data_IF_571346271402
#
_entry.id   IF_571346271402
#
_cell.length_a   1.000
_cell.length_b   1.000
_cell.length_c   1.000
_cell.angle_alpha   90.00
_cell.angle_beta   90.00
_cell.angle_gamma   90.00
#
_symmetry.space_group_name_H-M   'P 1'
#
loop_
_entity.id
_entity.type
_entity.pdbx_description
1 polymer ?
#
# COMPACT_ATOMS: atom_id res chain seq x y z
N UNK A 1 -14.83 -23.77 -4.47
CA UNK A 1 -14.92 -22.90 -5.54
C UNK A 1 -14.21 -23.44 -6.20
N UNK A 2 -15.20 -23.38 -7.61
CA UNK A 2 -14.05 -23.82 -9.20
C UNK A 2 -12.75 -22.84 -9.06
N UNK A 3 -11.79 -24.13 -9.94
CA UNK A 3 -10.41 -23.27 -9.92
C UNK A 3 -9.83 -22.36 -10.67
N UNK A 4 -11.06 -21.79 -11.98
CA UNK A 4 -10.83 -20.57 -13.06
C UNK A 4 -11.90 -19.38 -11.88
N UNK A 5 -12.94 -19.61 -11.28
CA UNK A 5 -13.52 -18.63 -10.58
C UNK A 5 -12.42 -18.46 -9.69
N UNK A 6 -11.49 -19.12 -8.47
CA UNK A 6 -10.79 -18.95 -7.82
C UNK A 6 -9.66 -17.47 -8.05
N UNK A 7 -9.02 -17.64 -9.58
CA UNK A 7 -8.04 -17.66 -10.42
C UNK A 7 -8.12 -16.47 -10.71
N UNK A 8 -9.49 -16.18 -11.27
CA UNK A 8 -10.66 -14.81 -11.46
C UNK A 8 -10.23 -13.81 -9.95
N UNK A 9 -10.73 -14.06 -9.03
CA UNK A 9 -10.91 -13.15 -7.72
C UNK A 9 -8.94 -13.19 -7.12
N UNK A 10 -8.39 -13.94 -7.62
CA UNK A 10 -6.93 -13.66 -7.30
C UNK A 10 -6.37 -12.63 -7.94
N UNK A 11 -6.58 -12.90 -9.24
CA UNK A 11 -6.21 -11.97 -10.75
C UNK A 11 -7.08 -10.13 -10.26
N UNK A 12 -7.90 -10.13 -9.74
CA UNK A 12 -8.86 -9.15 -9.30
C UNK A 12 -8.02 -8.57 -7.91
N UNK A 13 -7.69 -9.51 -7.13
CA UNK A 13 -6.91 -8.90 -5.61
C UNK A 13 -5.56 -8.32 -6.28
N UNK A 14 -4.88 -9.07 -7.00
CA UNK A 14 -3.59 -8.23 -7.65
C UNK A 14 -3.76 -7.23 -8.18
N UNK A 15 -4.92 -6.57 -9.07
CA UNK A 15 -5.04 -5.39 -9.89
C UNK A 15 -5.92 -4.65 -8.46
N UNK A 16 -5.93 -4.94 -7.83
CA UNK A 16 -6.11 -3.67 -6.52
C UNK A 16 -4.58 -3.10 -6.13
N UNK A 17 -3.95 -3.52 -6.04
CA UNK A 17 -2.56 -3.02 -5.77
C UNK A 17 -2.31 -1.83 -6.75
N UNK A 18 -2.58 -1.82 -8.18
CA UNK A 18 -2.84 -0.66 -8.57
C UNK A 18 -3.75 0.07 -8.59
N UNK A 19 -4.98 -0.11 -8.55
CA UNK A 19 -5.77 0.39 -7.72
C UNK A 19 -6.24 1.47 -6.68
N UNK A 20 -5.60 0.81 -5.61
CA UNK A 20 -4.87 1.26 -4.59
C UNK A 20 -4.17 2.43 -5.04
N UNK A 21 -2.73 2.38 -5.50
CA UNK A 21 -2.14 3.70 -5.91
C UNK A 21 -2.55 4.56 -6.28
N UNK A 22 -3.39 4.35 -7.83
CA UNK A 22 -3.81 4.86 -8.40
C UNK A 22 -4.80 5.86 -7.58
N UNK A 23 -5.86 5.28 -7.03
CA UNK A 23 -6.75 5.78 -5.69
C UNK A 23 -6.19 6.95 -4.79
N UNK A 24 -5.24 6.27 -4.73
CA UNK A 24 -4.37 7.71 -3.05
C UNK A 24 -3.78 8.69 -3.78
N UNK A 25 -3.01 8.26 -4.82
CA UNK A 25 -2.48 9.28 -5.88
C UNK A 25 -3.24 10.74 -6.24
N UNK A 26 -4.24 10.00 -6.85
CA UNK A 26 -4.92 10.79 -6.85
C UNK A 26 -5.91 11.56 -6.24
N UNK A 27 -6.26 11.17 -4.64
CA UNK A 27 -6.59 11.82 -3.74
C UNK A 27 -5.98 12.54 -3.49
N UNK A 28 -4.91 12.47 -2.65
CA UNK A 28 -3.94 12.55 -1.84
C UNK A 28 -3.54 14.32 -3.09
N UNK A 29 -2.64 13.39 -4.11
CA UNK A 29 -1.54 14.40 -4.81
C UNK A 29 -2.24 15.29 -5.42
N UNK A 30 -3.34 14.26 -6.34
CA UNK A 30 -3.94 15.49 -7.50
C UNK A 30 -5.30 16.27 -7.10
N UNK A 31 -6.30 15.53 -6.59
CA UNK A 31 -7.56 16.71 -6.05
C UNK A 31 -7.01 17.33 -4.61
N UNK A 32 -6.35 16.44 -3.78
CA UNK A 32 -5.76 17.72 -2.51
C UNK A 32 -4.78 18.53 -3.33
N UNK A 33 -4.18 18.40 -3.70
CA UNK A 33 -3.00 19.05 -4.33
C UNK A 33 -1.86 19.21 -3.36
N UNK A 34 -1.67 17.97 -2.38
CA UNK A 34 -1.02 17.61 -1.14
C UNK A 34 0.37 17.01 -1.85
N UNK A 35 0.77 17.12 -3.06
CA UNK A 35 2.07 16.81 -3.65
C UNK A 35 2.41 18.00 -4.74
N UNK A 36 3.41 18.51 -4.69
CA UNK A 36 4.53 18.63 -3.42
C UNK A 36 4.18 18.89 -1.98
N UNK A 37 4.50 18.30 -1.10
CA UNK A 37 3.78 18.51 0.75
C UNK A 37 4.19 20.43 0.76
N UNK A 38 3.43 20.89 1.52
CA UNK A 38 3.76 21.95 2.49
C UNK A 38 4.72 21.85 3.46
N UNK A 39 5.36 23.04 3.16
CA UNK A 39 6.67 23.08 4.35
C UNK A 39 6.12 22.63 5.51
N UNK A 40 6.98 22.07 6.25
CA UNK A 40 6.80 21.77 7.81
C UNK A 40 6.95 22.93 8.44
N UNK A 41 7.88 23.63 7.91
CA UNK A 41 8.11 25.10 8.63
C UNK A 41 7.27 26.57 8.32
N UNK A 42 6.06 26.28 7.29
CA UNK A 42 4.78 26.80 7.11
C UNK A 42 4.31 27.13 8.93
N UNK A 43 3.66 28.63 8.57
CA UNK A 43 2.86 28.94 10.24
C UNK A 43 1.44 28.49 10.26
N UNK A 44 1.10 28.78 11.14
CA UNK A 44 -0.45 28.40 11.23
C UNK A 44 -1.49 29.15 10.55
N UNK A 45 -0.95 30.18 9.95
CA UNK A 45 -2.04 31.40 8.99
C UNK A 45 -1.78 30.73 7.96
N UNK A 46 -0.53 30.33 7.88
CA UNK A 46 -0.67 29.80 6.18
C UNK A 46 -0.91 28.49 5.81
N UNK A 47 -0.75 27.59 6.65
CA UNK A 47 -1.34 26.63 6.83
C UNK A 47 -3.40 26.41 6.65
N UNK A 48 -3.62 27.21 7.85
CA UNK A 48 -5.25 27.55 7.79
C UNK A 48 -5.46 28.13 6.31
N UNK A 49 -5.06 28.65 6.08
CA UNK A 49 -5.40 29.74 4.43
C UNK A 49 -5.56 28.57 3.58
N UNK A 50 -4.65 27.41 3.43
CA UNK A 50 -4.54 26.26 2.62
C UNK A 50 -6.47 25.79 2.77
N UNK A 51 -6.35 25.11 4.05
CA UNK A 51 -7.54 24.60 4.13
C UNK A 51 -8.95 25.60 4.01
N UNK A 52 -9.32 26.70 4.39
CA UNK A 52 -9.86 27.29 4.86
C UNK A 52 -10.74 28.01 2.97
N UNK A 53 -9.50 27.87 2.18
CA UNK A 53 -9.55 28.23 1.25
C UNK A 53 -10.53 27.49 -0.05
N UNK A 54 -10.10 26.13 0.09
CA UNK A 54 -10.32 25.02 -0.69
C UNK A 54 -11.50 23.68 0.19
N UNK A 55 -11.49 24.09 1.31
CA UNK A 55 -12.00 22.66 2.20
C UNK A 55 -12.73 21.73 1.51
N UNK A 56 -14.03 22.01 0.57
CA UNK A 56 -14.64 21.05 -0.21
C UNK A 56 -14.00 20.25 -1.27
N UNK A 57 -12.90 20.74 -1.71
CA UNK A 57 -11.83 19.87 -2.70
C UNK A 57 -10.84 19.05 -2.09
N UNK A 58 -10.20 19.16 -0.57
CA UNK A 58 -9.97 18.31 0.29
C UNK A 58 -10.56 17.53 0.72
N UNK A 59 -12.04 17.99 1.04
CA UNK A 59 -12.55 16.84 1.61
C UNK A 59 -13.20 15.80 0.62
N UNK A 60 -13.42 16.19 -0.81
CA UNK A 60 -13.78 14.82 -1.80
C UNK A 60 -11.96 14.31 -2.11
N UNK A 61 -11.04 14.93 -1.65
CA UNK A 61 -9.87 14.22 -2.32
C UNK A 61 -9.79 13.16 -1.02
N UNK A 62 -9.81 13.39 0.51
CA UNK A 62 -9.51 12.43 1.76
C UNK A 62 -10.79 11.38 1.36
N UNK A 63 -11.84 12.11 1.13
CA UNK A 63 -12.67 10.42 0.49
C UNK A 63 -12.29 9.02 -0.31
N UNK A 64 -11.71 9.69 -1.15
CA UNK A 64 -11.45 8.81 -2.31
C UNK A 64 -9.85 8.21 -1.96
N UNK A 65 -8.86 9.13 -1.23
CA UNK A 65 -8.13 8.40 0.07
C UNK A 65 -8.43 7.17 0.75
N UNK A 66 -9.59 7.76 1.77
CA UNK A 66 -10.24 6.82 2.20
C UNK A 66 -11.08 5.19 1.74
N UNK A 67 -11.27 5.38 0.38
CA UNK A 67 -11.88 4.59 -0.42
C UNK A 67 -10.55 3.71 -1.02
N UNK A 68 -9.53 4.29 -1.18
CA UNK A 68 -7.88 3.43 -0.97
C UNK A 68 -8.39 2.55 0.03
N UNK A 69 -7.84 3.06 0.51
CA UNK A 69 -7.57 1.72 1.79
C UNK A 69 -8.38 0.82 1.48
N UNK A 70 -9.77 0.51 1.11
CA UNK A 70 -10.66 -0.44 0.79
C UNK A 70 -9.99 -1.21 -0.29
N UNK A 71 -9.35 -0.45 -1.11
CA UNK A 71 -9.16 -1.22 -2.54
C UNK A 71 -7.98 -2.16 -2.13
N UNK A 72 -7.25 -1.67 -1.09
CA UNK A 72 -5.93 -2.49 -0.61
C UNK A 72 -6.27 -4.08 -0.39
N UNK A 73 -7.25 -4.12 0.26
CA UNK A 73 -7.79 -5.49 1.38
C UNK A 73 -7.85 -6.44 0.24
N UNK A 74 -8.07 -6.48 -0.76
CA UNK A 74 -8.26 -7.43 -1.66
C UNK A 74 -6.43 -8.69 -1.99
N UNK A 75 -5.91 -7.26 -2.60
CA UNK A 75 -4.61 -7.23 -3.15
C UNK A 75 -3.64 -7.77 -1.26
N UNK A 76 -3.95 -7.61 -0.56
CA UNK A 76 -3.25 -8.46 0.97
C UNK A 76 -4.05 -9.53 1.27
N UNK A 77 -5.36 -9.95 1.35
CA UNK A 77 -5.44 -11.13 1.08
C UNK A 77 -5.18 -12.03 -0.02
N UNK A 78 -4.60 -12.10 -1.32
CA UNK A 78 -4.26 -12.71 -2.11
C UNK A 78 -2.64 -12.82 -1.79
N UNK A 79 -2.04 -11.80 -1.63
CA UNK A 79 -0.68 -11.69 -0.72
C UNK A 79 -0.29 -12.77 0.11
N UNK A 80 -1.09 -13.00 0.74
CA UNK A 80 -1.11 -13.76 2.58
C UNK A 80 -1.62 -14.79 1.70
N UNK A 81 -2.30 -15.31 1.14
CA UNK A 81 -2.85 -16.51 0.52
C UNK A 81 -1.57 -17.35 -0.48
N UNK A 82 -1.05 -16.37 -0.97
CA UNK A 82 0.73 -16.89 -1.63
C UNK A 82 1.68 -17.19 -0.40
N UNK A 83 1.89 -16.25 0.59
CA UNK A 83 2.77 -16.19 1.73
C UNK A 83 2.06 -17.58 2.48
N UNK A 84 1.10 -17.66 2.60
CA UNK A 84 0.71 -19.06 3.61
C UNK A 84 1.39 -20.69 2.59
N UNK A 85 0.70 -20.53 1.81
CA UNK A 85 1.31 -21.47 0.56
C UNK A 85 2.81 -21.78 0.58
N UNK A 86 3.49 -20.83 0.39
CA UNK A 86 5.22 -20.97 0.88
C UNK A 86 5.18 -21.63 2.54
N UNK A 87 4.51 -21.23 3.28
CA UNK A 87 4.60 -22.08 4.63
C UNK A 87 3.92 -23.54 4.65
N UNK A 88 3.39 -23.54 3.46
CA UNK A 88 2.58 -25.03 3.85
C UNK A 88 1.21 -24.45 4.09
N UNK A 89 0.65 -23.90 5.33
CA UNK A 89 -0.26 -23.35 6.44
C UNK A 89 0.18 -21.95 5.93
N UNK A 90 -0.76 -21.31 6.46
CA UNK A 90 -0.90 -20.01 7.48
C UNK A 90 0.06 -19.83 8.72
N UNK A 91 1.15 -19.52 8.57
CA UNK A 91 2.17 -19.35 9.44
C UNK A 91 2.45 -17.82 10.24
N UNK A 92 3.91 -17.91 10.18
CA UNK A 92 4.37 -16.53 11.34
C UNK A 92 5.15 -15.73 10.41
N UNK A 93 5.14 -15.72 8.94
CA UNK A 93 4.91 -14.65 7.71
C UNK A 93 3.76 -14.56 7.32
N UNK A 94 2.58 -14.89 7.10
CA UNK A 94 1.31 -14.45 6.39
C UNK A 94 0.95 -13.99 7.33
N UNK A 95 0.78 -13.96 9.51
CA UNK A 95 0.15 -13.41 9.81
C UNK A 95 1.16 -12.42 10.26
N UNK A 96 2.39 -11.98 9.95
CA UNK A 96 3.77 -11.04 10.15
C UNK A 96 2.79 -9.89 8.52
N UNK A 97 2.92 -10.67 7.59
CA UNK A 97 2.17 -9.54 6.84
C UNK A 97 1.32 -9.26 6.69
N UNK A 98 0.04 -9.81 7.33
CA UNK A 98 -0.95 -9.32 7.52
C UNK A 98 -1.37 -8.25 8.61
N UNK A 99 -0.59 -8.03 9.53
CA UNK A 99 -0.68 -7.15 10.90
C UNK A 99 -0.05 -6.10 9.79
N UNK A 100 0.95 -5.97 9.44
CA UNK A 100 1.90 -5.48 8.76
C UNK A 100 0.67 -4.04 7.50
N UNK A 101 0.08 -5.10 6.93
CA UNK A 101 -1.23 -4.71 5.60
C UNK A 101 -2.41 -4.02 6.71
N UNK A 102 -3.12 -4.62 8.26
CA UNK A 102 -3.65 -3.60 8.61
C UNK A 102 -2.80 -2.16 9.34
N UNK A 103 -1.62 -2.47 9.63
CA UNK A 103 -0.97 -1.25 9.58
C UNK A 103 -0.99 0.12 8.64
N UNK A 104 -0.74 -0.52 7.34
CA UNK A 104 -0.56 0.17 6.08
C UNK A 104 -2.40 0.49 6.31
N UNK A 105 -3.63 -0.10 6.51
CA UNK A 105 -4.82 0.69 6.47
C UNK A 105 -4.72 2.00 7.11
N UNK A 106 -4.21 1.60 8.55
CA UNK A 106 -4.23 2.71 9.64
C UNK A 106 -3.39 3.97 8.80
N UNK A 107 -2.48 3.70 7.95
CA UNK A 107 -1.32 4.73 7.53
C UNK A 107 -2.27 5.58 6.16
N UNK A 108 -2.86 5.02 6.00
CA UNK A 108 -3.96 5.57 4.64
C UNK A 108 -5.34 6.21 4.99
N UNK A 109 -5.69 5.15 5.97
CA UNK A 109 -7.23 5.74 6.40
C UNK A 109 -6.99 6.73 7.29
N UNK A 110 -6.35 6.87 8.37
CA UNK A 110 -6.54 8.11 9.51
C UNK A 110 -6.01 9.22 9.27
N UNK A 111 -4.27 9.38 8.54
CA UNK A 111 -4.30 10.57 7.91
C UNK A 111 -5.34 11.70 7.61
N UNK A 112 -6.03 10.79 6.38
CA UNK A 112 -7.14 10.96 5.99
C UNK A 112 -8.45 11.66 6.72
N UNK A 113 -8.33 11.21 8.26
CA UNK A 113 -9.49 11.75 9.30
C UNK A 113 -8.89 12.81 9.41
N UNK A 114 -7.44 12.86 9.72
CA UNK A 114 -7.16 14.41 10.45
C UNK A 114 -6.73 15.31 9.17
N UNK A 115 -6.84 15.10 7.68
CA UNK A 115 -6.77 15.83 6.77
C UNK A 115 -8.67 16.53 6.61
N UNK A 116 -9.52 15.25 6.78
CA UNK A 116 -10.72 15.60 7.02
C UNK A 116 -11.17 16.61 8.05
N UNK A 117 -10.47 16.49 9.16
CA UNK A 117 -10.88 17.20 10.52
C UNK A 117 -10.37 18.59 10.35
N UNK A 118 -9.49 18.57 9.73
CA UNK A 118 -9.18 20.43 9.64
C UNK A 118 -9.79 21.00 8.74
N UNK A 119 -10.09 20.37 7.75
CA UNK A 119 -10.83 20.72 6.52
C UNK A 119 -12.78 20.87 7.05
N UNK A 120 -13.06 20.20 8.20
CA UNK A 120 -14.31 20.37 8.55
C UNK A 120 -15.38 21.06 8.67
N UNK A 121 -14.56 22.51 8.99
CA UNK A 121 -14.74 23.62 9.78
C UNK A 121 -14.22 24.54 9.23
N UNK A 122 -14.26 25.45 8.41
CA UNK A 122 -13.43 26.79 7.62
C UNK A 122 -13.34 28.12 8.92
N UNK A 123 -14.29 27.76 9.51
CA UNK A 123 -14.06 29.11 10.86
C UNK A 123 -13.27 28.87 12.26
N UNK A 124 -12.67 27.61 12.06
CA UNK A 124 -11.65 27.00 13.39
C UNK A 124 -10.82 27.75 13.45
N UNK A 125 -9.95 27.78 14.81
CA UNK A 125 -8.64 28.58 14.79
C UNK A 125 -7.57 28.02 14.30
N UNK A 126 -6.78 28.83 13.42
CA UNK A 126 -5.47 28.54 13.08
C UNK A 126 -4.78 27.50 13.50
N UNK A 127 -4.51 27.43 14.66
CA UNK A 127 -3.24 26.55 15.49
C UNK A 127 -4.39 25.17 15.49
N UNK A 128 -5.65 24.93 15.80
CA UNK A 128 -6.12 23.74 15.70
C UNK A 128 -6.27 22.81 14.72
N UNK A 129 -6.36 23.82 13.16
CA UNK A 129 -6.03 23.57 12.06
C UNK A 129 -4.74 22.49 11.33
N UNK A 130 -3.84 23.83 12.37
CA UNK A 130 -2.24 23.22 12.16
C UNK A 130 -2.14 22.13 12.64
N UNK A 131 -2.42 22.10 13.70
CA UNK A 131 -2.55 20.59 14.63
C UNK A 131 -2.46 19.34 13.81
N UNK A 132 -3.95 19.40 13.49
CA UNK A 132 -4.55 18.31 12.76
C UNK A 132 -3.82 17.92 11.68
N UNK A 133 -3.03 19.47 10.60
CA UNK A 133 -2.44 19.14 9.52
C UNK A 133 -1.04 18.36 9.94
N UNK A 134 -0.53 18.33 11.20
CA UNK A 134 0.42 17.63 11.68
C UNK A 134 0.86 16.47 11.84
N UNK A 135 -0.76 15.96 12.82
CA UNK A 135 -1.18 14.57 12.83
C UNK A 135 -1.35 13.85 11.63
N UNK A 136 -1.76 15.01 10.48
CA UNK A 136 -1.41 14.07 9.58
C UNK A 136 -0.69 13.52 8.61
N UNK A 137 0.15 14.51 8.67
CA UNK A 137 1.43 14.36 8.06
C UNK A 137 2.25 13.69 8.31
N UNK A 138 2.49 13.42 9.89
CA UNK A 138 3.49 12.63 11.04
C UNK A 138 2.56 11.21 10.73
N UNK A 139 1.63 11.03 10.85
CA UNK A 139 1.17 9.57 10.72
C UNK A 139 1.13 9.04 8.63
N UNK A 140 1.04 9.66 8.24
CA UNK A 140 1.10 9.35 6.99
C UNK A 140 2.21 9.23 6.36
N UNK A 141 3.19 10.17 6.57
CA UNK A 141 4.56 9.83 6.22
C UNK A 141 5.54 8.81 7.51
N UNK A 142 5.27 9.34 8.69
CA UNK A 142 6.45 8.85 9.75
C UNK A 142 5.67 7.31 10.09
N UNK A 143 4.31 7.13 9.84
CA UNK A 143 4.28 5.59 10.33
C UNK A 143 4.42 4.59 9.81
N UNK A 144 5.43 4.13 9.08
CA UNK A 144 5.93 3.18 8.23
C UNK A 144 6.29 1.99 8.68
N UNK A 145 6.40 2.11 10.27
CA UNK A 145 7.39 1.08 10.61
C UNK A 145 6.50 -0.19 10.64
N UNK A 146 4.95 0.33 11.03
CA UNK A 146 4.30 -0.80 10.97
C UNK A 146 4.07 -1.29 9.13
N UNK A 147 4.35 -0.98 8.24
CA UNK A 147 4.27 -1.02 6.96
C UNK A 147 5.31 -2.09 6.51
N UNK A 148 6.56 -1.99 7.38
CA UNK A 148 8.13 -2.51 7.12
C UNK A 148 7.60 -3.91 7.21
N UNK A 149 6.94 -4.30 7.98
CA UNK A 149 6.38 -6.20 7.96
C UNK A 149 6.02 -6.45 7.11
N UNK A 150 5.15 -5.88 6.06
CA UNK A 150 5.02 -6.23 4.19
C UNK A 150 6.39 -6.72 3.40
N UNK A 151 7.33 -6.26 3.27
CA UNK A 151 8.43 -6.19 1.98
C UNK A 151 9.00 -7.32 3.30
N UNK A 152 9.03 -7.14 4.42
CA UNK A 152 10.05 -7.94 5.32
C UNK A 152 9.66 -9.11 4.98
N UNK A 153 7.82 -9.16 5.16
CA UNK A 153 7.64 -10.91 5.04
C UNK A 153 7.53 -11.77 3.74
N UNK A 154 7.75 -10.59 2.74
CA UNK A 154 7.56 -11.11 1.83
C UNK A 154 9.08 -11.23 1.00
N UNK A 155 10.01 -10.95 1.26
CA UNK A 155 11.37 -10.89 1.17
C UNK A 155 11.34 -12.43 2.08
N UNK A 156 11.56 -12.82 3.01
CA UNK A 156 11.58 -13.90 3.79
C UNK A 156 11.39 -15.13 2.89
N UNK A 157 9.89 -14.61 2.68
CA UNK A 157 9.01 -15.87 2.13
C UNK A 157 9.59 -16.05 0.39
N UNK A 158 9.69 -15.02 -0.35
CA UNK A 158 11.00 -15.16 -1.39
C UNK A 158 12.01 -16.00 -1.32
N UNK A 159 12.74 -16.04 -0.51
CA UNK A 159 13.75 -16.67 -0.37
C UNK A 159 13.59 -17.92 0.38
N UNK A 160 12.86 -18.12 1.27
CA UNK A 160 12.70 -19.54 1.57
C UNK A 160 12.14 -20.19 0.76
N UNK A 161 11.04 -19.92 -0.33
CA UNK A 161 10.59 -20.68 -1.56
C UNK A 161 11.35 -21.58 -2.37
N UNK A 162 11.38 -22.96 -1.95
CA UNK A 162 11.88 -24.08 -2.68
C UNK A 162 11.62 -24.33 -3.83
N UNK A 163 10.34 -24.53 -3.82
CA UNK A 163 9.19 -24.28 -5.48
C UNK A 163 10.19 -24.34 -6.66
N UNK A 164 9.99 -25.34 -7.83
CA UNK A 164 10.26 -24.76 -9.01
C UNK A 164 9.89 -23.80 -9.89
N UNK A 165 8.75 -23.66 -9.28
CA UNK A 165 8.21 -22.55 -9.90
C UNK A 165 7.31 -21.75 -8.53
N UNK A 166 8.13 -20.79 -8.18
CA UNK A 166 8.28 -19.55 -6.48
C UNK A 166 7.01 -18.81 -6.91
N UNK A 167 6.20 -18.35 -6.32
CA UNK A 167 5.39 -17.64 -6.63
C UNK A 167 5.98 -16.09 -6.20
N UNK A 168 6.65 -16.01 -5.51
CA UNK A 168 7.56 -14.87 -5.70
C UNK A 168 8.99 -15.16 -5.84
N UNK A 169 9.58 -14.77 -7.25
CA UNK A 169 10.84 -15.25 -7.51
C UNK A 169 11.75 -14.16 -6.39
N UNK A 170 13.28 -14.88 -6.46
CA UNK A 170 14.54 -14.29 -5.58
C UNK A 170 14.66 -12.51 -5.57
N UNK A 171 14.49 -12.47 -7.11
CA UNK A 171 14.46 -10.78 -7.30
C UNK A 171 13.77 -10.07 -6.70
N UNK A 172 12.15 -10.59 -6.71
CA UNK A 172 11.10 -10.08 -5.75
C UNK A 172 11.25 -9.87 -4.14
N UNK A 173 12.09 -10.92 -3.64
CA UNK A 173 12.57 -10.80 -2.47
C UNK A 173 13.68 -9.77 -1.80
N UNK A 174 14.37 -9.76 -3.10
CA UNK A 174 15.72 -9.03 -3.39
C UNK A 174 14.87 -6.89 -3.12
N UNK A 175 14.34 -7.30 -4.06
CA UNK A 175 13.75 -5.72 -3.84
C UNK A 175 13.10 -5.63 -2.77
N UNK A 176 11.75 -6.34 -1.96
CA UNK A 176 11.16 -6.05 -1.08
C UNK A 176 12.02 -5.61 0.13
N UNK A 177 13.38 -6.39 0.31
CA UNK A 177 14.67 -5.70 1.01
C UNK A 177 15.01 -4.96 0.75
N UNK A 178 15.49 -4.16 -0.41
CA UNK A 178 16.16 -2.82 -0.78
C UNK A 178 15.32 -1.98 -0.37
N UNK A 179 13.47 -1.99 -0.44
CA UNK A 179 12.95 -1.13 -0.29
C UNK A 179 12.22 -1.11 1.03
N UNK A 180 12.60 -2.20 2.22
CA UNK A 180 12.46 -1.96 3.76
C UNK A 180 13.72 -1.40 4.18
N UNK A 181 15.00 -1.59 3.20
CA UNK A 181 15.99 -0.91 4.09
C UNK A 181 15.74 0.41 3.35
N UNK A 182 15.62 1.05 2.46
CA UNK A 182 15.92 2.40 1.49
C UNK A 182 14.92 3.05 2.46
N UNK A 183 13.53 2.68 3.32
CA UNK A 183 12.28 3.61 3.52
C UNK A 183 12.68 3.68 4.82
N UNK A 184 13.67 2.90 5.80
CA UNK A 184 14.01 3.73 7.29
C UNK A 184 14.40 4.88 7.98
N UNK A 185 15.50 6.28 6.63
CA UNK A 185 15.16 6.86 6.86
C UNK A 185 14.67 7.87 7.31
N UNK A 186 12.92 7.82 6.28
CA UNK A 186 11.96 8.55 6.87
C UNK A 186 11.74 8.81 7.69
N UNK A 187 11.91 7.98 8.72
CA UNK A 187 11.63 8.06 10.73
C UNK A 187 12.20 9.34 11.12
N UNK A 188 13.61 9.85 10.05
CA UNK A 188 14.07 11.36 10.56
C UNK A 188 13.21 12.36 10.48
N UNK A 189 12.18 12.30 9.79
CA UNK A 189 10.99 13.28 9.96
C UNK A 189 10.57 13.79 10.69
N UNK A 190 10.33 13.22 12.12
CA UNK A 190 10.04 13.49 13.56
C UNK A 190 10.98 14.65 14.55
N UNK A 191 12.39 14.79 13.51
CA UNK A 191 13.36 15.73 13.74
C UNK A 191 13.55 16.73 13.37
N UNK A 192 13.05 17.09 12.05
CA UNK A 192 13.53 17.72 11.05
C UNK A 192 12.12 18.47 10.34
N UNK A 193 12.20 19.94 10.78
CA UNK A 193 11.48 20.70 9.80
C UNK A 193 11.82 21.11 8.39
N UNK A 194 12.99 21.31 8.21
CA UNK A 194 13.97 21.64 7.44
C UNK A 194 14.69 20.65 6.71
N UNK A 195 15.10 21.22 5.36
CA UNK A 195 16.32 19.94 4.59
C UNK A 195 15.65 18.78 4.34
N UNK A 196 16.70 17.41 4.18
CA UNK A 196 16.70 16.73 2.89
C UNK A 196 15.71 15.66 4.43
N UNK A 197 15.56 15.55 5.38
CA UNK A 197 14.49 14.48 6.08
C UNK A 197 13.30 15.30 6.82
N UNK A 198 12.87 16.52 6.48
CA UNK A 198 11.82 17.34 6.67
C UNK A 198 10.55 16.33 6.38
N UNK A 199 9.44 16.45 6.22
CA UNK A 199 8.38 15.33 5.75
C UNK A 199 8.01 16.09 4.20
N UNK A 200 8.52 17.27 3.83
CA UNK A 200 8.52 18.06 2.17
C UNK A 200 10.15 17.46 1.47
N UNK A 201 11.21 17.13 2.24
CA UNK A 201 12.38 16.58 2.04
C UNK A 201 12.78 15.72 1.19
N UNK A 202 13.59 15.23 0.68
CA UNK A 202 13.76 14.10 -0.04
C UNK A 202 13.51 13.07 0.44
N UNK A 203 14.20 12.58 1.49
CA UNK A 203 14.16 11.28 2.37
C UNK A 203 12.66 11.68 3.18
N UNK A 204 12.31 12.18 3.76
CA UNK A 204 11.02 12.63 4.25
C UNK A 204 9.30 12.20 3.22
N UNK A 205 9.22 12.41 1.96
CA UNK A 205 8.88 12.11 1.10
C UNK A 205 9.15 11.26 -0.29
N UNK A 206 9.83 12.32 -1.13
CA UNK A 206 10.34 11.75 -2.49
C UNK A 206 10.56 10.24 -2.68
N UNK A 207 11.52 9.98 -1.45
CA UNK A 207 12.17 8.63 -1.64
C UNK A 207 10.74 7.21 -0.79
N UNK A 208 10.28 7.43 0.09
CA UNK A 208 9.30 6.75 0.45
C UNK A 208 7.75 6.73 -0.62
N UNK A 209 7.77 7.69 -1.14
CA UNK A 209 6.91 7.69 -2.29
C UNK A 209 7.53 6.76 -3.44
N UNK A 210 8.40 6.67 -3.81
CA UNK A 210 9.40 6.11 -4.94
C UNK A 210 8.91 4.42 -4.44
N UNK A 211 9.44 4.38 -3.27
CA UNK A 211 10.04 3.20 -2.40
C UNK A 211 8.15 2.25 -2.58
N UNK A 212 7.74 3.01 -1.72
CA UNK A 212 6.22 2.72 -1.46
C UNK A 212 5.33 2.11 -2.89
N UNK A 213 5.57 3.12 -3.92
CA UNK A 213 4.81 2.48 -5.30
C UNK A 213 5.95 1.00 -5.80
N UNK A 214 6.59 1.24 -5.33
CA UNK A 214 7.55 0.33 -6.00
C UNK A 214 7.78 -1.03 -5.09
N UNK A 215 7.06 -1.10 -4.02
CA UNK A 215 6.44 -2.26 -3.40
C UNK A 215 5.35 -2.44 -3.91
N UNK A 216 3.87 -2.35 -4.06
CA UNK A 216 2.68 -2.30 -4.83
C UNK A 216 3.05 -2.95 -6.35
N UNK A 217 3.96 -2.44 -7.26
CA UNK A 217 4.40 -2.42 -8.64
C UNK A 217 4.65 -3.81 -8.41
N UNK A 218 6.03 -4.00 -7.71
CA UNK A 218 6.75 -4.97 -8.05
C UNK A 218 6.09 -6.54 -7.30
N UNK A 219 5.16 -6.32 -6.45
CA UNK A 219 4.36 -7.41 -5.90
C UNK A 219 3.35 -7.81 -6.57
N UNK A 220 2.32 -6.64 -7.23
CA UNK A 220 1.48 -6.69 -8.31
C UNK A 220 2.01 -7.75 -9.34
N UNK A 221 3.29 -7.20 -10.27
CA UNK A 221 3.92 -8.03 -11.13
C UNK A 221 4.62 -9.45 -10.82
N UNK A 222 4.76 -9.87 -9.68
CA UNK A 222 4.87 -11.09 -9.23
C UNK A 222 3.73 -11.61 -8.92
N UNK A 223 2.96 -11.57 -8.71
CA UNK A 223 1.38 -12.36 -8.41
C UNK A 223 0.51 -12.19 -9.57
N UNK A 224 0.70 -11.24 -10.22
CA UNK A 224 0.02 -11.51 -11.77
C UNK A 224 0.70 -12.21 -12.73
N UNK A 225 2.09 -12.89 -12.77
CA UNK A 225 3.06 -13.62 -13.40
C UNK A 225 2.24 -15.31 -12.53
N UNK A 226 2.34 -15.53 -11.10
CA UNK A 226 1.81 -16.91 -10.46
C UNK A 226 0.31 -17.00 -10.76
N UNK A 227 -0.18 -15.70 -10.59
CA UNK A 227 -2.15 -16.32 -11.21
C UNK A 227 -1.84 -16.47 -12.51
N UNK A 228 -1.49 -16.22 -13.25
CA UNK A 228 -1.39 -16.31 -15.02
C UNK A 228 -0.83 -17.80 -15.10
N UNK A 229 0.20 -18.19 -14.85
CA UNK A 229 0.89 -19.41 -14.91
C UNK A 229 0.07 -20.46 -14.12
N UNK A 230 -0.50 -20.37 -12.84
CA UNK A 230 -1.94 -21.23 -12.50
C UNK A 230 -2.61 -21.62 -13.51
N UNK A 231 -3.49 -20.70 -14.05
CA UNK A 231 -4.38 -20.26 -14.69
C UNK A 231 -4.34 -20.82 -15.63
N UNK A 232 -2.83 -21.01 -16.69
CA UNK A 232 -2.51 -21.92 -17.99
C UNK A 232 -2.56 -23.15 -17.73
N UNK A 233 -1.65 -23.59 -16.19
CA UNK A 233 -1.54 -25.16 -16.15
C UNK A 233 -3.75 -25.66 -15.98
N UNK A 234 -4.01 -24.58 -15.00
CA UNK A 234 -5.72 -25.31 -14.98
C UNK A 234 -6.24 -25.39 -16.48
N UNK A 235 -5.91 -24.57 -17.36
CA UNK A 235 -6.80 -24.90 -18.59
C UNK A 235 -6.14 -25.84 -19.71
N UNK A 236 -4.81 -25.95 -18.99
CA UNK A 236 -4.28 -27.54 -19.88
C UNK A 236 -4.40 -28.70 -19.45
N UNK A 237 -4.63 -28.36 -18.33
CA UNK A 237 -5.30 -30.43 -17.66
C UNK A 237 -6.41 -30.59 -18.52
N UNK A 238 -5.94 -31.89 -19.30
CA UNK A 238 -6.96 -32.55 -19.94
C UNK A 238 -7.87 -33.19 -19.49
N UNK A 239 -9.42 -32.79 -19.74
CA UNK A 239 -10.39 -32.99 -19.32
C UNK A 239 -10.55 -34.66 -18.97
N UNK A 240 -10.02 -34.93 -18.13
CA UNK A 240 -9.89 -36.61 -18.14
C UNK A 240 -11.61 -36.90 -17.61
N UNK A 241 -12.30 -36.55 -17.44
CA UNK A 241 -13.79 -37.23 -17.56
C UNK A 241 -14.54 -37.43 -18.94
N UNK A 242 -13.66 -37.19 -20.06
CA UNK A 242 -14.23 -36.96 -21.55
C UNK A 242 -13.98 -38.29 -21.62
N UNK A 243 -12.65 -38.92 -21.30
CA UNK A 243 -12.14 -40.24 -21.82
C UNK A 243 -12.90 -41.72 -21.12
N UNK A 244 -13.17 -41.34 -19.82
CA UNK A 244 -13.74 -42.65 -19.05
C UNK A 244 -15.26 -43.13 -19.85
N UNK A 245 -15.67 -41.75 -20.25
CA UNK A 245 -17.23 -41.84 -20.83
C UNK A 245 -17.19 -42.45 -22.00
N UNK A 246 -16.11 -42.68 -22.98
CA UNK A 246 -16.52 -43.57 -24.32
C UNK A 246 -15.68 -44.66 -24.51
N UNK A 247 -15.28 -45.79 -23.19
CA UNK A 247 -14.68 -46.67 -22.75
C UNK A 247 -15.64 -47.69 -21.60
N UNK A 248 -17.06 -46.94 -21.65
CA UNK A 248 -18.05 -48.04 -21.27
C UNK A 248 -19.03 -47.57 -21.97
#
# INVERSE_FOLDING_TARGET
MEPLTKSRIQMFGAWCAIGYLVALFVGWGGIAGFLPPTAPSADAAQIAALYQGDYTRIRIAMLVVMLAALIFIPFAAVMSQFIARIEGTAGVLTYTFLLGAAGNMVLTFYPAIWWLTAAFRPDRRAELIYLMNDMAWLQFLGGITMYLAMPLAVMVASLCDKSTTPAFPRWCGYANGWMALTIVPDQLLFFFHTGPFAWNGIFGVWVPVVVFSGFFIVNFVALRQAVHRERTAINAAPTTQAVAAHSA
#
